data_IF_700927338257
#
_entry.id   IF_700927338257
#
_cell.length_a   1.000
_cell.length_b   1.000
_cell.length_c   1.000
_cell.angle_alpha   90.00
_cell.angle_beta   90.00
_cell.angle_gamma   90.00
#
_symmetry.space_group_name_H-M   'P 1'
#
loop_
_entity.id
_entity.type
_entity.pdbx_description
1 polymer ?
#
# COMPACT_ATOMS: atom_id res chain seq x y z
N UNK A 1 17.14 28.48 -79.52
CA UNK A 1 15.83 28.68 -77.91
C UNK A 1 15.97 27.30 -77.85
N UNK A 2 16.02 26.28 -76.84
CA UNK A 2 15.90 24.87 -76.48
C UNK A 2 15.18 25.01 -75.11
N UNK A 3 14.14 25.21 -74.40
CA UNK A 3 13.93 25.24 -72.88
C UNK A 3 13.84 23.82 -72.31
N UNK A 4 14.59 22.94 -71.80
CA UNK A 4 14.40 22.15 -71.14
C UNK A 4 13.56 22.58 -69.33
N UNK A 5 12.68 21.07 -69.72
CA UNK A 5 12.01 21.14 -68.41
C UNK A 5 12.28 20.16 -67.70
N UNK A 6 12.90 20.59 -65.98
CA UNK A 6 13.14 19.85 -65.12
C UNK A 6 12.12 19.85 -64.26
N UNK A 7 11.77 18.08 -64.38
CA UNK A 7 10.59 17.72 -63.59
C UNK A 7 11.32 17.46 -62.23
N UNK A 8 10.87 17.90 -60.93
CA UNK A 8 11.30 17.98 -59.36
C UNK A 8 10.47 16.87 -58.80
N UNK A 9 10.40 15.55 -58.40
CA UNK A 9 10.02 14.52 -57.64
C UNK A 9 10.56 14.86 -56.39
N UNK A 10 9.67 15.31 -55.76
CA UNK A 10 9.94 15.67 -54.02
C UNK A 10 9.86 14.27 -53.37
N UNK A 11 10.23 13.46 -52.74
CA UNK A 11 9.86 12.35 -52.36
C UNK A 11 10.09 12.75 -50.83
N UNK A 12 8.18 12.63 -50.16
CA UNK A 12 8.11 12.92 -49.00
C UNK A 12 8.80 11.78 -48.37
N UNK A 13 9.73 11.50 -47.61
CA UNK A 13 9.41 10.30 -46.53
C UNK A 13 9.04 10.78 -44.94
N UNK A 14 7.97 9.84 -45.49
CA UNK A 14 7.03 9.79 -43.43
C UNK A 14 8.13 8.82 -42.92
N UNK A 15 8.81 9.60 -42.02
CA UNK A 15 9.58 9.08 -40.77
C UNK A 15 8.85 8.41 -39.57
N UNK A 16 7.97 7.70 -39.71
CA UNK A 16 7.41 7.09 -38.41
C UNK A 16 8.53 6.90 -37.17
N UNK A 17 8.65 7.41 -36.40
CA UNK A 17 9.46 7.72 -35.04
C UNK A 17 8.62 6.85 -34.01
N UNK A 18 8.81 5.83 -34.41
CA UNK A 18 8.52 4.42 -33.06
C UNK A 18 9.40 5.33 -31.87
N UNK A 19 8.29 5.96 -31.36
CA UNK A 19 8.32 6.56 -29.80
C UNK A 19 8.97 5.56 -28.81
N UNK A 20 10.19 5.31 -28.61
CA UNK A 20 10.59 4.00 -27.42
C UNK A 20 9.78 4.56 -25.99
N UNK A 21 9.28 4.71 -25.57
CA UNK A 21 8.58 4.39 -24.38
C UNK A 21 9.59 4.27 -23.29
N UNK A 22 10.79 4.95 -22.80
CA UNK A 22 11.36 4.53 -21.74
C UNK A 22 10.94 4.51 -20.51
N UNK A 23 10.52 3.79 -19.71
CA UNK A 23 10.14 3.45 -18.58
C UNK A 23 10.36 4.30 -17.76
N UNK A 24 9.29 4.65 -16.86
CA UNK A 24 9.18 6.35 -16.02
C UNK A 24 10.56 5.81 -14.78
N UNK A 25 10.97 6.84 -14.77
CA UNK A 25 11.94 6.78 -13.68
C UNK A 25 11.74 7.94 -12.67
N UNK A 26 11.10 7.90 -11.48
CA UNK A 26 11.34 9.02 -10.26
C UNK A 26 12.32 8.45 -9.03
N UNK A 27 12.77 9.44 -9.31
CA UNK A 27 14.31 9.41 -8.31
C UNK A 27 13.87 8.80 -7.02
N UNK A 28 13.79 7.65 -5.83
CA UNK A 28 13.90 7.49 -4.90
C UNK A 28 13.57 8.30 -3.85
N UNK A 29 12.88 8.35 -2.84
CA UNK A 29 12.86 9.27 -1.52
C UNK A 29 14.29 8.93 -1.28
N UNK A 30 14.19 8.99 0.12
CA UNK A 30 15.38 8.20 1.03
C UNK A 30 14.93 8.54 2.58
N UNK A 31 15.55 7.76 3.40
CA UNK A 31 14.68 7.79 4.73
C UNK A 31 14.79 8.99 5.61
N UNK A 32 15.90 9.59 5.11
CA UNK A 32 16.15 11.39 5.55
C UNK A 32 14.91 12.25 5.29
N UNK A 33 14.83 12.09 3.98
CA UNK A 33 13.69 12.58 3.58
C UNK A 33 11.99 12.48 4.24
N UNK A 34 11.87 11.23 4.93
CA UNK A 34 10.56 10.88 5.37
C UNK A 34 10.34 11.48 6.91
N UNK A 35 9.81 11.67 7.49
CA UNK A 35 9.83 11.93 9.14
C UNK A 35 10.23 10.74 9.62
N UNK A 36 10.39 10.89 11.09
CA UNK A 36 11.19 9.97 11.90
C UNK A 36 10.46 9.28 13.05
N UNK A 37 9.50 8.50 12.87
CA UNK A 37 8.59 7.75 13.89
C UNK A 37 9.23 7.54 15.11
N UNK A 38 10.12 7.79 15.54
CA UNK A 38 10.98 8.18 17.15
C UNK A 38 10.67 9.42 17.63
N UNK A 39 10.57 10.27 16.91
CA UNK A 39 10.09 11.66 17.29
C UNK A 39 8.55 11.75 16.88
N UNK A 40 8.06 10.58 16.06
CA UNK A 40 6.30 11.35 15.76
C UNK A 40 5.25 10.65 16.91
N UNK A 41 5.68 9.51 16.75
CA UNK A 41 4.94 8.21 17.65
C UNK A 41 5.54 8.37 19.14
N UNK A 42 3.89 8.20 19.65
CA UNK A 42 4.25 7.53 21.39
C UNK A 42 5.25 6.27 21.01
N UNK A 43 5.46 6.15 21.92
CA UNK A 43 5.72 4.10 22.53
C UNK A 43 5.17 3.61 22.25
N UNK A 44 5.52 2.36 22.15
CA UNK A 44 4.38 1.18 22.15
C UNK A 44 3.41 1.01 24.20
N UNK A 45 2.68 0.62 23.44
CA UNK A 45 2.26 0.09 24.99
C UNK A 45 3.13 -0.51 25.88
N UNK A 46 3.30 -0.24 27.36
CA UNK A 46 4.42 -0.96 28.28
C UNK A 46 3.36 -1.71 28.85
N UNK A 47 4.23 -3.16 28.87
CA UNK A 47 3.53 -4.57 29.60
C UNK A 47 2.76 -3.70 30.87
N UNK A 48 1.63 -4.18 31.41
CA UNK A 48 0.50 -3.95 32.45
C UNK A 48 0.05 -3.04 32.17
N UNK A 49 0.04 -2.16 31.07
CA UNK A 49 -0.62 -0.66 31.18
C UNK A 49 -2.34 -1.03 30.42
N UNK A 50 -3.03 -0.04 30.12
CA UNK A 50 -4.54 -0.53 30.10
C UNK A 50 -4.14 -0.64 28.51
N UNK A 51 -3.60 0.15 27.86
CA UNK A 51 -3.68 -0.54 26.43
C UNK A 51 -3.06 -1.46 26.13
N UNK A 52 -2.03 -2.49 26.79
CA UNK A 52 -1.92 -3.36 26.47
C UNK A 52 -2.51 -4.34 26.67
N UNK A 53 -3.45 -4.05 27.77
CA UNK A 53 -4.43 -5.03 28.18
C UNK A 53 -5.42 -5.47 26.95
N UNK A 54 -5.61 -4.11 26.09
CA UNK A 54 -6.56 -3.93 25.61
C UNK A 54 -6.14 -4.54 24.18
N UNK A 55 -4.89 -4.55 23.77
CA UNK A 55 -4.16 -5.10 22.86
C UNK A 55 -4.44 -6.62 22.57
N UNK A 56 -4.41 -7.28 23.86
CA UNK A 56 -4.10 -8.85 24.30
C UNK A 56 -6.26 -9.11 24.15
N UNK A 57 -6.56 -8.28 24.67
CA UNK A 57 -7.98 -9.05 24.61
C UNK A 57 -8.42 -8.35 23.01
N UNK A 58 -7.95 -7.69 21.73
CA UNK A 58 -8.40 -8.00 20.68
C UNK A 58 -7.73 -9.20 19.98
N UNK A 59 -6.15 -9.56 20.25
CA UNK A 59 -5.49 -10.22 19.75
C UNK A 59 -6.30 -11.92 20.11
N UNK A 60 -6.57 -12.06 21.07
CA UNK A 60 -7.64 -12.96 21.54
C UNK A 60 -8.70 -13.56 20.93
N UNK A 61 -9.48 -12.13 20.31
CA UNK A 61 -11.47 -12.26 19.99
C UNK A 61 -10.96 -12.27 18.37
N UNK A 62 -9.72 -11.93 17.95
CA UNK A 62 -9.78 -12.13 16.32
C UNK A 62 -9.32 -13.81 16.03
N UNK A 63 -8.66 -14.39 16.84
CA UNK A 63 -8.72 -15.77 16.87
C UNK A 63 -10.04 -16.29 16.76
N UNK A 64 -11.13 -16.31 17.02
CA UNK A 64 -12.51 -16.50 16.80
C UNK A 64 -12.79 -16.54 15.47
N UNK A 65 -12.12 -16.09 14.82
CA UNK A 65 -11.89 -15.76 12.89
C UNK A 65 -11.79 -16.44 12.28
N UNK A 66 -10.56 -17.27 12.74
CA UNK A 66 -10.42 -18.71 12.03
C UNK A 66 -11.01 -18.97 11.03
N UNK A 67 -10.59 -19.61 9.69
CA UNK A 67 -11.42 -20.37 8.74
C UNK A 67 -12.47 -19.39 8.06
N UNK A 68 -12.74 -18.14 8.87
CA UNK A 68 -13.66 -17.61 8.22
C UNK A 68 -13.41 -16.48 7.13
N UNK A 69 -14.40 -15.62 6.06
CA UNK A 69 -13.86 -15.19 5.18
C UNK A 69 -12.91 -13.93 5.43
N UNK A 70 -12.66 -13.38 6.97
CA UNK A 70 -12.14 -12.30 6.88
C UNK A 70 -10.90 -12.87 7.63
N UNK A 71 -10.54 -14.25 7.71
CA UNK A 71 -9.55 -14.62 7.49
C UNK A 71 -9.14 -14.89 6.48
N UNK A 72 -9.68 -15.24 5.74
CA UNK A 72 -9.08 -15.77 4.22
C UNK A 72 -8.52 -13.85 3.45
N UNK A 73 -9.19 -13.51 3.55
CA UNK A 73 -9.02 -11.61 3.23
C UNK A 73 -7.37 -11.36 3.98
N UNK A 74 -7.23 -11.84 5.31
CA UNK A 74 -6.37 -11.42 6.47
C UNK A 74 -4.72 -12.21 5.58
N UNK A 75 -5.29 -13.14 5.03
CA UNK A 75 -4.14 -13.80 4.08
C UNK A 75 -3.62 -13.54 3.28
N UNK A 76 -4.63 -13.17 2.11
CA UNK A 76 -4.57 -12.18 1.23
C UNK A 76 -3.99 -11.02 1.22
N UNK A 77 -4.69 -10.00 1.86
CA UNK A 77 -3.73 -8.79 2.67
C UNK A 77 -2.48 -8.75 3.41
N UNK A 78 -1.73 -10.59 2.97
CA UNK A 78 -0.60 -10.21 3.77
C UNK A 78 0.50 -10.64 2.58
N UNK A 79 -0.25 -10.74 1.32
CA UNK A 79 0.60 -10.61 0.31
C UNK A 79 1.10 -9.43 -0.37
N UNK A 80 1.92 -8.56 -0.15
CA UNK A 80 3.10 -7.01 -1.15
C UNK A 80 3.27 -7.47 -2.43
N UNK A 81 3.13 -8.88 -2.84
CA UNK A 81 3.75 -8.63 -4.30
C UNK A 81 2.97 -7.73 -5.06
N UNK A 82 3.80 -6.94 -5.74
CA UNK A 82 3.58 -5.74 -6.63
C UNK A 82 2.14 -5.78 -7.26
N UNK A 83 1.98 -6.52 -8.47
CA UNK A 83 0.53 -6.64 -8.61
C UNK A 83 -0.45 -6.76 -7.92
N UNK A 84 -0.77 -8.07 -7.28
CA UNK A 84 -1.41 -8.54 -6.15
C UNK A 84 -1.70 -7.12 -5.16
N UNK A 85 -0.92 -6.67 -4.85
CA UNK A 85 -0.91 -5.57 -3.56
C UNK A 85 -1.71 -4.39 -4.30
N UNK A 86 -1.64 -4.01 -5.56
CA UNK A 86 -2.40 -2.60 -6.32
C UNK A 86 -3.73 -3.39 -6.56
N UNK A 87 -3.92 -5.26 -7.24
CA UNK A 87 -4.67 -5.06 -7.31
C UNK A 87 -5.94 -5.44 -6.22
N UNK A 88 -5.03 -5.35 -4.71
CA UNK A 88 -6.47 -5.43 -3.83
C UNK A 88 -7.09 -4.17 -3.72
N UNK A 89 -6.75 -3.14 -4.03
CA UNK A 89 -7.48 -1.80 -4.82
C UNK A 89 -8.88 -1.85 -5.39
N UNK A 90 -8.71 -2.74 -6.03
CA UNK A 90 -9.78 -2.48 -7.24
C UNK A 90 -10.85 -2.27 -7.06
N UNK A 91 -11.74 -3.02 -6.42
CA UNK A 91 -12.81 -2.81 -5.80
C UNK A 91 -13.21 -1.26 -4.84
N UNK A 92 -11.94 -0.63 -3.98
CA UNK A 92 -12.18 0.49 -3.48
C UNK A 92 -12.00 1.64 -4.99
N UNK A 93 -11.13 1.03 -5.41
CA UNK A 93 -10.96 1.85 -6.79
C UNK A 93 -12.42 2.45 -8.09
N UNK A 94 -12.87 1.19 -7.70
CA UNK A 94 -14.44 0.85 -8.50
C UNK A 94 -14.43 0.08 -9.75
N UNK A 95 -13.41 -0.04 -10.24
CA UNK A 95 -12.86 -0.72 -11.46
C UNK A 95 -10.91 -1.95 -11.32
N UNK A 96 -11.07 -2.99 -12.09
CA UNK A 96 -9.60 -3.86 -12.27
C UNK A 96 -8.60 -2.78 -12.21
N UNK A 97 -7.55 -2.67 -11.17
CA UNK A 97 -6.18 -2.36 -11.52
C UNK A 97 -5.11 -3.20 -11.98
N UNK A 98 -4.53 -3.04 -12.65
CA UNK A 98 -3.80 -3.54 -13.69
C UNK A 98 -2.38 -3.13 -13.24
N UNK A 99 -1.27 -3.63 -12.27
CA UNK A 99 -0.37 -2.67 -12.79
C UNK A 99 1.23 -2.89 -13.72
N UNK A 100 1.10 -3.72 -14.62
CA UNK A 100 1.31 -3.86 -16.30
C UNK A 100 1.10 -3.24 -16.78
N UNK A 101 -0.23 -2.41 -16.36
CA UNK A 101 -0.81 -1.09 -16.99
C UNK A 101 -0.64 0.22 -16.99
N UNK A 102 0.17 0.23 -15.34
CA UNK A 102 0.57 1.36 -15.03
C UNK A 102 2.15 1.71 -14.56
N UNK A 103 2.57 1.64 -15.33
CA UNK A 103 4.29 1.85 -15.05
C UNK A 103 4.42 3.38 -14.29
N UNK A 104 3.68 4.62 -14.77
CA UNK A 104 3.81 5.94 -14.16
C UNK A 104 3.72 5.52 -12.56
N UNK A 105 2.45 4.48 -12.02
CA UNK A 105 1.77 3.85 -10.74
C UNK A 105 2.81 3.73 -10.10
N UNK A 106 3.71 2.85 -10.52
CA UNK A 106 4.57 2.03 -10.40
C UNK A 106 6.06 2.52 -10.00
N UNK A 107 5.97 2.95 -11.28
CA UNK A 107 7.47 4.46 -10.58
C UNK A 107 7.42 5.56 -9.18
N UNK A 108 6.43 5.42 -8.91
CA UNK A 108 5.27 6.83 -7.73
C UNK A 108 5.90 5.10 -6.32
N UNK A 109 4.86 3.96 -6.40
CA UNK A 109 4.94 3.33 -5.68
C UNK A 109 6.65 2.87 -5.27
N UNK A 110 7.33 2.38 -6.34
CA UNK A 110 8.77 2.57 -6.10
C UNK A 110 9.57 3.24 -5.41
N UNK A 111 9.16 4.96 -5.79
CA UNK A 111 9.77 5.92 -4.91
C UNK A 111 9.86 6.04 -3.55
N UNK A 112 8.25 5.28 -2.98
CA UNK A 112 8.35 5.34 -1.80
C UNK A 112 9.12 4.16 -0.71
N UNK A 113 8.33 2.76 -1.61
CA UNK A 113 8.90 1.70 -0.96
C UNK A 113 10.14 1.83 -0.11
N UNK A 114 11.39 1.94 -0.83
CA UNK A 114 12.58 1.84 -0.38
C UNK A 114 13.18 3.30 0.97
N UNK A 115 12.61 3.84 1.02
CA UNK A 115 12.37 5.28 1.82
C UNK A 115 11.25 4.66 3.34
N UNK A 116 10.55 4.07 2.96
CA UNK A 116 9.66 3.84 3.83
C UNK A 116 9.82 2.51 4.66
N UNK A 117 10.52 1.67 3.76
CA UNK A 117 10.87 -0.01 4.38
C UNK A 117 12.32 0.25 5.04
N UNK A 118 13.34 1.31 5.18
CA UNK A 118 14.72 1.83 5.22
C UNK A 118 14.23 2.66 6.71
N UNK A 119 13.04 3.29 7.09
CA UNK A 119 12.78 4.30 8.00
C UNK A 119 11.99 3.43 9.24
N UNK A 120 10.88 2.64 8.71
CA UNK A 120 10.43 1.00 9.48
C UNK A 120 11.45 0.24 10.26
N UNK A 121 12.63 0.07 9.21
CA UNK A 121 13.34 -0.63 10.34
C UNK A 121 14.35 -0.19 11.11
N UNK A 122 14.24 1.10 10.95
CA UNK A 122 15.13 1.99 12.22
C UNK A 122 14.14 2.28 13.37
N UNK A 123 13.19 2.28 13.33
CA UNK A 123 11.83 2.31 14.25
C UNK A 123 11.88 0.91 15.24
N UNK A 124 11.67 0.09 14.25
CA UNK A 124 11.50 -1.59 14.51
C UNK A 124 12.96 -1.78 15.28
N UNK A 125 13.59 -1.42 15.16
CA UNK A 125 15.19 -1.68 16.07
C UNK A 125 15.87 -0.59 16.74
N UNK A 126 14.87 0.26 17.03
CA UNK A 126 14.80 1.54 18.23
C UNK A 126 13.55 0.79 19.30
N UNK A 127 12.25 0.65 18.90
CA UNK A 127 11.10 -0.09 20.43
C UNK A 127 11.70 -2.03 20.62
N UNK A 128 11.59 -2.17 19.59
CA UNK A 128 11.78 -4.24 19.26
C UNK A 128 11.05 -4.81 20.07
N UNK A 129 10.05 -4.13 19.96
CA UNK A 129 8.48 -4.87 20.48
C UNK A 129 8.68 -6.07 20.40
N UNK A 130 7.88 -7.21 20.75
CA UNK A 130 7.67 -8.50 20.61
C UNK A 130 6.52 -8.45 19.98
N UNK A 131 6.30 -9.62 18.99
CA UNK A 131 4.97 -9.88 18.94
C UNK A 131 4.10 -10.88 19.27
N UNK A 132 2.74 -10.42 18.98
CA UNK A 132 1.63 -11.17 19.68
C UNK A 132 1.70 -12.93 19.66
N UNK A 133 2.22 -12.95 18.86
CA UNK A 133 1.99 -14.92 18.61
C UNK A 133 3.39 -15.49 19.59
N UNK A 134 4.65 -14.99 19.73
CA UNK A 134 5.41 -14.86 20.45
C UNK A 134 5.94 -16.22 21.66
N UNK A 135 4.49 -15.68 22.52
CA UNK A 135 4.64 -16.25 23.82
C UNK A 135 3.55 -16.97 24.05
N UNK A 136 2.99 -17.77 22.84
CA UNK A 136 1.98 -18.83 22.66
C UNK A 136 1.78 -19.18 21.26
N UNK A 137 0.60 -20.51 21.26
CA UNK A 137 0.72 -21.74 19.97
C UNK A 137 -0.40 -20.80 19.47
N UNK A 138 -1.37 -20.17 19.35
CA UNK A 138 -2.22 -19.96 18.73
C UNK A 138 -1.76 -19.58 17.10
N UNK A 139 -3.39 -20.25 16.38
CA UNK A 139 -3.18 -19.90 15.05
C UNK A 139 -2.25 -18.52 14.99
N UNK A 140 -1.73 -18.22 13.69
CA UNK A 140 -1.53 -16.81 12.92
C UNK A 140 -2.09 -17.46 11.39
N UNK A 141 -2.71 -15.98 10.20
CA UNK A 141 -2.60 -16.65 9.45
C UNK A 141 -1.17 -16.59 7.91
N UNK A 142 -0.56 -16.92 8.57
CA UNK A 142 0.92 -17.01 7.71
C UNK A 142 1.81 -17.68 8.30
N UNK A 143 2.52 -18.52 7.39
CA UNK A 143 3.88 -19.29 8.12
C UNK A 143 4.74 -18.59 9.66
N UNK A 144 5.13 -19.09 10.14
CA UNK A 144 6.25 -18.50 11.18
C UNK A 144 7.58 -18.42 10.70
N UNK A 145 7.52 -17.76 10.00
CA UNK A 145 8.85 -17.45 9.18
C UNK A 145 10.07 -17.24 9.95
N UNK A 146 11.52 -17.18 10.11
CA UNK A 146 12.44 -17.12 11.01
C UNK A 146 12.57 -15.61 11.14
N UNK A 147 12.00 -14.98 9.57
CA UNK A 147 12.02 -13.57 9.55
C UNK A 147 11.14 -13.10 10.27
N UNK A 148 9.88 -13.55 10.10
CA UNK A 148 8.63 -12.90 10.95
C UNK A 148 8.93 -13.17 12.54
N UNK A 149 9.91 -14.31 12.78
CA UNK A 149 10.12 -14.17 14.33
C UNK A 149 10.78 -13.41 14.44
N UNK A 150 12.14 -12.75 14.48
CA UNK A 150 13.27 -11.85 14.76
C UNK A 150 12.10 -10.37 14.24
N UNK A 151 11.33 -10.18 13.42
CA UNK A 151 11.17 -8.93 13.27
C UNK A 151 10.40 -8.45 14.48
N UNK A 152 10.72 -7.08 14.78
CA UNK A 152 9.75 -6.45 16.23
C UNK A 152 9.16 -6.29 15.28
N UNK A 153 7.64 -5.84 16.31
CA UNK A 153 5.98 -5.62 16.19
C UNK A 153 5.88 -3.82 15.65
N UNK A 154 6.81 -3.26 16.90
CA UNK A 154 5.92 -1.95 16.08
C UNK A 154 7.18 -0.75 15.34
N UNK A 155 6.59 0.32 14.49
CA UNK A 155 5.26 0.03 14.31
C UNK A 155 4.83 -1.02 13.21
N UNK A 156 3.83 -1.01 12.55
CA UNK A 156 3.30 -2.09 11.45
C UNK A 156 3.56 -1.66 10.27
N UNK A 157 5.30 -1.92 9.45
CA UNK A 157 5.30 -2.25 8.04
C UNK A 157 4.14 -2.40 7.41
N UNK A 158 3.68 -3.21 7.44
CA UNK A 158 2.27 -3.73 6.50
C UNK A 158 1.39 -3.16 6.43
N UNK A 159 1.37 -2.48 7.74
CA UNK A 159 0.10 -1.58 7.53
C UNK A 159 0.52 -0.15 6.80
N UNK A 160 2.01 0.31 7.41
CA UNK A 160 2.25 1.40 6.62
C UNK A 160 2.19 1.19 5.05
N UNK A 161 3.02 0.42 4.18
CA UNK A 161 2.67 -0.31 3.05
C UNK A 161 1.32 0.36 2.33
N UNK A 162 0.34 -1.05 3.06
CA UNK A 162 -1.15 -0.76 2.73
C UNK A 162 -1.55 0.80 2.76
N UNK A 163 -1.50 1.40 3.71
CA UNK A 163 -2.11 2.97 3.82
C UNK A 163 -1.13 3.60 3.31
N UNK A 164 -0.19 3.92 2.86
CA UNK A 164 0.65 4.37 1.95
C UNK A 164 0.22 4.64 0.38
N UNK A 165 -0.17 3.10 0.07
CA UNK A 165 -0.66 2.74 -0.84
C UNK A 165 -2.05 3.67 -1.24
N UNK A 166 -2.87 3.13 -0.19
CA UNK A 166 -4.00 3.90 -0.19
C UNK A 166 -4.43 5.68 -0.14
N UNK A 167 -2.99 6.04 0.32
CA UNK A 167 -2.98 7.32 0.46
C UNK A 167 -2.68 8.04 -0.82
N UNK A 168 -1.52 7.78 -1.92
CA UNK A 168 -1.06 7.20 -3.38
C UNK A 168 -2.09 7.26 -3.94
N UNK A 169 -3.66 6.34 -3.56
CA UNK A 169 -4.15 5.73 -4.64
C UNK A 169 -5.20 6.99 -4.22
N UNK A 170 -5.53 7.61 -3.43
CA UNK A 170 -6.65 8.48 -3.04
C UNK A 170 -6.37 10.17 -3.69
N UNK A 171 -5.10 9.92 -3.53
CA UNK A 171 -4.64 11.29 -4.52
C UNK A 171 -5.02 11.59 -5.92
N UNK A 172 -4.30 10.27 -6.58
CA UNK A 172 -4.48 10.24 -7.96
C UNK A 172 -6.39 9.95 -8.14
N UNK A 173 -7.43 9.28 -7.51
CA UNK A 173 -8.56 9.58 -7.69
C UNK A 173 -9.47 9.62 -6.27
N UNK A 174 -9.26 11.32 -6.44
CA UNK A 174 -9.63 11.82 -5.45
C UNK A 174 -11.50 12.02 -4.79
N UNK A 175 -11.92 11.48 -6.09
CA UNK A 175 -13.87 10.99 -6.32
C UNK A 175 -13.62 9.72 -5.07
N UNK A 176 -12.55 8.80 -5.33
CA UNK A 176 -12.55 7.22 -4.61
C UNK A 176 -12.28 7.37 -3.12
N UNK A 177 -11.52 8.79 -2.30
CA UNK A 177 -10.62 8.44 -2.06
C UNK A 177 -10.83 8.03 -0.94
N UNK A 178 -12.23 8.16 0.02
CA UNK A 178 -13.05 7.62 1.09
C UNK A 178 -12.88 5.74 0.89
N UNK A 179 -13.59 5.16 -0.47
CA UNK A 179 -13.28 3.73 -0.15
C UNK A 179 -12.07 3.76 -0.26
N UNK A 180 -11.35 4.12 -1.00
CA UNK A 180 -9.60 3.43 -1.31
C UNK A 180 -9.12 3.83 0.78
N UNK A 181 -9.16 4.52 1.23
CA UNK A 181 -8.80 5.37 2.26
C UNK A 181 -9.12 3.91 3.55
N UNK A 182 -10.44 3.85 3.40
CA UNK A 182 -10.94 2.37 4.09
C UNK A 182 -10.79 1.21 3.99
N UNK A 183 -10.45 0.64 2.53
CA UNK A 183 -9.40 0.07 1.91
C UNK A 183 -8.14 -0.16 2.71
N UNK A 184 -7.21 0.78 2.77
CA UNK A 184 -6.29 0.94 3.28
C UNK A 184 -5.80 0.31 5.12
N UNK A 185 -7.12 1.29 5.87
CA UNK A 185 -7.29 0.77 6.87
C UNK A 185 -7.42 -0.90 6.68
N UNK A 186 -8.32 -1.40 6.05
CA UNK A 186 -8.83 -2.87 6.51
C UNK A 186 -7.26 -3.74 6.08
N UNK A 187 -6.23 -3.35 5.03
CA UNK A 187 -5.27 -3.94 5.02
C UNK A 187 -4.24 -3.93 6.34
N UNK A 188 -4.49 -3.00 7.22
CA UNK A 188 -3.65 -3.03 8.78
C UNK A 188 -4.43 -3.24 9.59
N UNK A 189 -6.32 -3.65 9.54
CA UNK A 189 -6.90 -4.88 10.32
C UNK A 189 -6.64 -5.75 10.31
N UNK A 190 -6.13 -5.92 9.24
CA UNK A 190 -6.06 -7.94 8.35
C UNK A 190 -4.74 -8.03 9.38
N UNK A 191 -3.64 -7.13 9.81
CA UNK A 191 -2.48 -7.58 10.44
C UNK A 191 -3.13 -7.80 11.95
N UNK A 192 -3.76 -7.75 12.55
CA UNK A 192 -4.21 -7.69 13.36
C UNK A 192 -5.25 -9.06 13.58
N UNK A 193 -6.07 -8.84 12.57
CA UNK A 193 -6.78 -10.78 12.64
C UNK A 193 -5.56 -11.39 11.74
N UNK A 194 -4.89 -11.53 11.12
CA UNK A 194 -3.57 -12.75 11.36
C UNK A 194 -2.71 -12.63 12.43
N UNK A 195 -2.94 -12.12 13.35
CA UNK A 195 -1.99 -12.36 14.39
C UNK A 195 -0.33 -12.02 14.49
N UNK A 196 -0.22 -11.28 13.74
CA UNK A 196 1.23 -10.79 13.68
C UNK A 196 1.83 -9.64 14.39
N UNK A 197 0.63 -8.73 14.66
CA UNK A 197 0.37 -7.25 15.08
C UNK A 197 -0.38 -7.26 16.04
N UNK A 198 0.10 -6.25 17.04
CA UNK A 198 -1.20 -5.35 17.86
C UNK A 198 -1.81 -4.39 17.68
N UNK A 199 -3.12 -4.17 18.02
CA UNK A 199 -3.66 -3.09 17.42
C UNK A 199 -3.41 -1.99 17.61
N UNK A 200 -2.79 -1.39 18.47
CA UNK A 200 -1.43 -0.38 18.58
C UNK A 200 -0.59 -0.09 17.67
N UNK A 201 -0.10 -1.16 17.46
CA UNK A 201 1.52 -1.12 16.23
C UNK A 201 0.82 -1.13 14.77
N UNK A 202 -0.57 -1.37 14.38
CA UNK A 202 -1.60 -0.76 13.19
C UNK A 202 -2.13 0.78 13.79
N UNK A 203 -2.11 1.21 14.68
CA UNK A 203 -2.41 2.52 14.17
C UNK A 203 -1.49 2.91 14.26
N UNK A 204 -0.45 2.90 15.11
CA UNK A 204 0.88 3.88 15.03
C UNK A 204 1.37 3.48 13.33
N UNK A 205 0.93 2.60 12.32
CA UNK A 205 1.59 2.04 11.02
C UNK A 205 0.18 3.34 10.37
N UNK A 206 -0.94 3.59 10.56
CA UNK A 206 -1.59 4.66 9.96
C UNK A 206 -1.11 5.99 9.79
N UNK A 207 -0.78 6.15 11.21
CA UNK A 207 -0.14 7.64 11.49
C UNK A 207 1.21 7.87 10.73
N UNK A 208 2.10 7.07 11.10
CA UNK A 208 2.95 6.63 10.01
C UNK A 208 2.97 7.27 8.36
N UNK A 209 2.19 6.32 8.00
CA UNK A 209 2.04 6.56 6.81
C UNK A 209 1.32 7.67 6.14
N UNK A 210 0.16 8.24 6.88
CA UNK A 210 -0.01 9.58 6.87
C UNK A 210 1.10 10.44 7.01
N UNK A 211 1.86 10.50 7.76
CA UNK A 211 3.43 11.49 7.50
C UNK A 211 3.85 11.15 6.01
N UNK A 212 4.39 10.09 6.01
CA UNK A 212 5.06 9.75 4.90
C UNK A 212 4.30 10.03 4.07
N UNK A 213 3.40 9.71 3.51
CA UNK A 213 2.41 10.45 2.19
C UNK A 213 2.31 11.93 2.46
N UNK A 214 2.26 13.12 3.64
CA UNK A 214 2.14 13.95 3.28
C UNK A 214 3.94 14.82 3.03
N UNK A 215 4.65 14.50 3.79
CA UNK A 215 6.17 14.96 3.20
C UNK A 215 6.82 14.33 1.78
N UNK A 216 5.89 13.04 1.01
CA UNK A 216 6.53 12.14 -0.02
C UNK A 216 6.11 13.54 -1.06
N UNK A 217 4.26 13.10 -0.89
CA UNK A 217 3.40 13.84 -1.89
C UNK A 217 3.89 15.24 -2.54
N UNK A 218 4.42 16.17 -1.39
CA UNK A 218 5.04 17.09 -1.43
C UNK A 218 6.82 17.24 -2.58
N UNK A 219 6.94 16.10 -2.39
CA UNK A 219 8.64 15.94 -3.01
C UNK A 219 8.40 16.35 -4.77
N UNK A 220 9.44 17.23 -4.87
CA UNK A 220 9.14 17.36 -6.33
C UNK A 220 9.41 16.51 -7.20
N UNK A 221 9.71 15.87 -6.91
CA UNK A 221 10.56 14.24 -8.25
C UNK A 221 8.78 13.66 -8.20
N UNK A 222 7.64 13.35 -6.94
CA UNK A 222 6.99 12.65 -6.83
C UNK A 222 5.82 13.26 -7.57
N UNK A 223 5.95 14.52 -7.20
CA UNK A 223 4.45 15.36 -7.18
C UNK A 223 4.55 15.61 -9.01
N UNK A 224 5.66 15.56 -9.58
CA UNK A 224 6.18 15.71 -10.98
C UNK A 224 5.63 14.50 -11.90
N UNK A 225 5.11 13.60 -10.64
CA UNK A 225 4.97 11.88 -11.84
C UNK A 225 3.02 11.79 -11.84
N UNK A 226 2.75 13.00 -10.40
CA UNK A 226 1.45 12.24 -10.41
C UNK A 226 0.71 12.54 -11.55
N UNK A 227 0.50 13.71 -12.29
CA UNK A 227 -0.41 13.59 -13.54
C UNK A 227 -0.37 12.35 -14.26
N UNK A 228 0.75 12.02 -14.88
CA UNK A 228 1.03 10.60 -15.72
C UNK A 228 0.88 9.03 -14.90
N UNK A 229 0.69 9.16 -14.10
CA UNK A 229 0.32 8.08 -13.11
C UNK A 229 -1.46 8.24 -13.04
N UNK A 230 -2.11 9.91 -12.81
CA UNK A 230 -3.38 9.31 -12.90
C UNK A 230 -3.81 9.87 -14.18
N UNK A 231 -3.22 9.97 -15.01
CA UNK A 231 -3.46 9.70 -16.57
C UNK A 231 -3.96 7.96 -16.62
N UNK A 232 -3.05 7.35 -15.94
CA UNK A 232 -3.25 6.02 -16.60
C UNK A 232 -4.71 5.23 -16.05
N UNK A 233 -4.65 5.44 -14.49
CA UNK A 233 -5.42 5.23 -13.87
C UNK A 233 -7.03 5.82 -14.85
N UNK A 234 -7.30 6.77 -14.82
CA UNK A 234 -8.67 7.40 -15.89
C UNK A 234 -8.38 6.64 -16.78
N UNK A 235 -7.55 6.19 -17.49
CA UNK A 235 -7.62 5.40 -18.76
C UNK A 235 -7.87 3.97 -18.28
N UNK A 236 -7.25 3.70 -17.62
CA UNK A 236 -7.86 1.91 -16.73
C UNK A 236 -9.48 1.86 -16.28
N UNK A 237 -9.94 2.99 -15.95
CA UNK A 237 -11.30 3.36 -15.27
C UNK A 237 -12.11 3.08 -16.75
N UNK A 238 -12.01 4.05 -17.85
CA UNK A 238 -12.98 3.35 -18.87
C UNK A 238 -12.27 1.98 -19.70
N UNK A 239 -11.84 1.21 -19.28
CA UNK A 239 -11.48 -0.15 -20.49
C UNK A 239 -11.71 -0.99 -19.42
N UNK A 240 -11.64 -0.84 -17.99
CA UNK A 240 -11.07 -2.00 -17.28
C UNK A 240 -12.57 -2.68 -17.01
N UNK A 241 -12.31 -4.10 -16.31
CA UNK A 241 -13.85 -4.65 -16.18
C UNK A 241 -14.30 -4.46 -14.93
N UNK A 242 -15.14 -4.43 -14.24
CA UNK A 242 -15.86 -4.38 -13.19
C UNK A 242 -14.88 -5.37 -12.08
N UNK A 243 -14.57 -5.10 -10.65
CA UNK A 243 -14.17 -5.99 -9.96
C UNK A 243 -14.99 -6.97 -9.42
N UNK A 244 -14.42 -7.88 -8.91
CA UNK A 244 -15.31 -9.29 -8.43
C UNK A 244 -16.21 -9.04 -7.19
N UNK A 245 -17.25 -9.35 -7.55
CA UNK A 245 -18.60 -8.79 -6.57
C UNK A 245 -18.50 -9.47 -5.62
N UNK A 246 -18.44 -10.77 -5.67
CA UNK A 246 -17.96 -11.78 -4.35
C UNK A 246 -16.43 -10.93 -3.44
N UNK A 247 -15.41 -11.07 -3.86
CA UNK A 247 -14.48 -10.05 -3.39
C UNK A 247 -14.84 -8.50 -2.77
N UNK A 248 -15.78 -8.19 -3.50
CA UNK A 248 -15.96 -6.60 -3.07
C UNK A 248 -16.74 -6.71 -1.54
N UNK A 249 -17.95 -7.89 -1.66
CA UNK A 249 -18.28 -7.88 -0.97
C UNK A 249 -17.77 -8.53 0.43
N UNK A 250 -16.79 -9.02 0.77
CA UNK A 250 -15.90 -9.98 1.60
C UNK A 250 -15.14 -8.35 2.37
N UNK A 251 -14.42 -7.69 1.42
CA UNK A 251 -13.97 -6.10 2.00
C UNK A 251 -14.81 -5.17 2.21
N UNK A 252 -16.08 -5.31 1.59
CA UNK A 252 -17.53 -4.27 2.16
C UNK A 252 -18.08 -4.62 3.79
N UNK A 253 -17.65 -6.18 4.03
CA UNK A 253 -18.50 -6.69 5.27
C UNK A 253 -16.98 -6.69 6.64
N UNK A 254 -15.55 -6.75 5.92
CA UNK A 254 -14.38 -6.22 6.57
C UNK A 254 -14.85 -5.26 7.42
N UNK A 255 -14.93 -4.02 6.61
CA UNK A 255 -14.81 -2.57 6.60
C UNK A 255 -16.25 -2.53 7.55
N UNK A 256 -16.95 -2.90 7.48
CA UNK A 256 -17.72 -2.46 8.32
C UNK A 256 -18.00 -3.25 9.83
N UNK A 257 -17.31 -4.35 9.80
CA UNK A 257 -16.87 -5.30 11.34
C UNK A 257 -15.26 -5.29 12.17
N UNK A 258 -14.70 -3.85 11.97
CA UNK A 258 -13.53 -3.65 12.34
C UNK A 258 -13.30 -4.68 13.70
N UNK A 259 -12.17 -5.36 13.98
CA UNK A 259 -11.75 -5.53 15.06
C UNK A 259 -11.09 -4.92 16.23
N UNK A 260 -11.36 -3.67 15.77
CA UNK A 260 -10.62 -2.20 16.67
C UNK A 260 -11.58 -2.44 17.40
N UNK A 261 -12.66 -1.80 16.89
CA UNK A 261 -13.89 -1.37 17.70
C UNK A 261 -15.20 -1.87 18.13
N UNK A 262 -15.33 -3.17 17.49
CA UNK A 262 -16.54 -3.65 17.61
C UNK A 262 -15.86 -5.36 17.66
N UNK A 263 -15.48 -5.73 18.81
CA UNK A 263 -15.32 -7.13 18.97
C UNK A 263 -15.26 -7.14 20.71
#
# INVERSE_FOLDING_TARGET
MAKQRLLKLSLFALGALAACTAVPHVTPLTAEQLPDGRVLLASPPVTGSDAQMEDRRIYWQTRLLVGTDRWRLAQSDADLHPAHFVDNFSCAAGFKLDLAQAPHLNALIQAFRKAEEARVVEEKNYWRRPRPFLDNNAPICVARSPDLIRSPAYPSGHTIAGYSMALILASLLPDRAAPILQRGRVIGESRVVCGVHWASDVHAGYQMASAFAVVGLANPAVRAELPSAKAELEKMRRQAKAPDAGICAIEADAAAHSPLTQM
#
